data_IF_317685220437
#
_entry.id   IF_317685220437
#
_cell.length_a   1.000
_cell.length_b   1.000
_cell.length_c   1.000
_cell.angle_alpha   90.00
_cell.angle_beta   90.00
_cell.angle_gamma   90.00
#
_symmetry.space_group_name_H-M   'P 1'
#
loop_
_entity.id
_entity.type
_entity.pdbx_description
1 polymer ?
#
# COMPACT_ATOMS: atom_id res chain seq x y z
N UNK A 1 -3.17 -2.02 -4.12
CA UNK A 1 -4.62 -2.90 -5.35
C UNK A 1 -5.78 -1.96 -5.98
N UNK A 2 -5.63 -2.14 -7.03
CA UNK A 2 -6.63 -1.70 -7.95
C UNK A 2 -7.33 -2.42 -8.46
N UNK A 3 -8.82 -2.13 -8.97
CA UNK A 3 -9.93 -2.70 -10.22
C UNK A 3 -8.79 -3.75 -11.02
N UNK A 4 -7.55 -3.03 -11.38
CA UNK A 4 -6.95 -3.82 -12.27
C UNK A 4 -6.06 -5.00 -12.02
N UNK A 5 -5.68 -4.77 -10.78
CA UNK A 5 -5.10 -6.16 -9.90
C UNK A 5 -4.77 -5.55 -8.63
N UNK A 6 -3.90 -6.57 -7.96
CA UNK A 6 -2.93 -6.39 -6.77
C UNK A 6 -1.65 -5.86 -7.14
N UNK A 7 -1.20 -4.71 -6.20
CA UNK A 7 0.17 -4.44 -6.54
C UNK A 7 0.82 -5.68 -5.50
N UNK A 8 2.24 -5.19 -5.67
CA UNK A 8 3.39 -5.64 -4.53
C UNK A 8 2.99 -5.38 -3.48
N UNK A 9 3.23 -6.45 -2.39
CA UNK A 9 3.02 -6.67 -0.98
C UNK A 9 4.79 -6.65 -0.73
N UNK A 10 5.21 -5.42 0.42
CA UNK A 10 6.17 -5.35 0.92
C UNK A 10 6.05 -5.60 2.28
N UNK A 11 7.30 -6.50 2.79
CA UNK A 11 7.38 -6.54 3.92
C UNK A 11 8.61 -5.83 4.45
N UNK A 12 7.88 -4.67 5.30
CA UNK A 12 8.81 -3.40 6.06
C UNK A 12 9.93 -4.29 7.75
N UNK A 13 10.99 -4.29 7.60
CA UNK A 13 11.55 -4.50 8.71
C UNK A 13 11.16 -3.46 9.71
N UNK A 14 11.79 -2.16 9.44
CA UNK A 14 11.97 -0.75 10.05
C UNK A 14 10.52 0.01 10.24
N UNK A 15 10.19 0.73 11.51
CA UNK A 15 9.13 1.72 11.35
C UNK A 15 8.62 2.60 10.24
N UNK A 16 7.44 2.85 9.44
CA UNK A 16 7.36 3.76 8.34
C UNK A 16 7.41 5.21 8.82
N UNK A 17 8.67 5.51 8.31
CA UNK A 17 8.77 7.23 8.00
C UNK A 17 8.39 7.87 6.97
N UNK A 18 8.48 9.07 6.21
CA UNK A 18 8.11 9.84 5.55
C UNK A 18 9.18 9.01 4.39
N UNK A 19 10.62 9.02 4.27
CA UNK A 19 11.87 8.72 3.67
C UNK A 19 11.58 6.91 3.28
N UNK A 20 11.46 6.27 4.16
CA UNK A 20 10.98 4.99 3.75
C UNK A 20 9.81 4.65 2.96
N UNK A 21 9.12 5.81 3.56
CA UNK A 21 7.59 5.58 2.49
C UNK A 21 7.43 5.75 1.67
N UNK A 22 8.62 6.69 1.26
CA UNK A 22 8.96 7.80 -0.14
C UNK A 22 9.81 6.08 -0.97
N UNK A 23 10.68 5.69 -0.32
CA UNK A 23 11.56 4.49 -1.28
C UNK A 23 10.36 3.76 -1.62
N UNK A 24 9.45 3.56 -0.89
CA UNK A 24 8.38 2.27 -0.74
C UNK A 24 7.77 2.81 -2.53
N UNK A 25 7.06 4.11 -2.61
CA UNK A 25 6.36 4.38 -3.03
C UNK A 25 7.00 4.55 -4.89
N UNK A 26 9.07 4.80 -4.62
CA UNK A 26 9.75 4.82 -5.73
C UNK A 26 9.94 3.43 -6.15
N UNK A 27 10.44 2.54 -5.27
CA UNK A 27 10.93 1.36 -5.69
C UNK A 27 9.70 -0.18 -6.06
N UNK A 28 8.05 0.32 -5.52
CA UNK A 28 7.07 -0.62 -6.04
C UNK A 28 6.17 0.13 -6.24
N UNK A 29 5.92 1.04 -6.11
CA UNK A 29 4.28 1.95 -6.36
C UNK A 29 4.59 2.03 -7.96
N UNK A 30 5.41 3.46 -8.23
CA UNK A 30 5.29 3.72 -9.30
C UNK A 30 5.51 2.13 -10.57
N UNK A 31 6.86 1.34 -10.15
CA UNK A 31 6.57 0.30 -11.47
C UNK A 31 5.02 -0.42 -11.50
N UNK A 32 4.83 -0.79 -10.65
CA UNK A 32 3.42 -1.59 -10.56
C UNK A 32 1.96 -0.49 -10.88
N UNK A 33 2.78 0.95 -10.89
CA UNK A 33 1.04 1.78 -11.40
C UNK A 33 1.82 1.50 -13.33
N UNK A 34 2.93 1.58 -13.51
CA UNK A 34 3.16 1.46 -14.98
C UNK A 34 3.39 -0.18 -15.62
N UNK A 35 3.08 -0.86 -14.86
CA UNK A 35 2.83 -2.15 -14.68
C UNK A 35 1.19 -2.72 -15.49
N UNK A 36 0.59 -1.64 -14.33
CA UNK A 36 -0.90 -1.81 -14.17
C UNK A 36 -1.66 -0.92 -15.18
N UNK A 37 -1.33 0.25 -15.22
CA UNK A 37 -1.82 1.24 -15.86
C UNK A 37 -1.34 1.80 -17.41
N UNK A 38 0.12 1.24 -17.42
CA UNK A 38 1.25 2.03 -18.53
C UNK A 38 1.18 3.64 -18.74
N UNK A 39 0.03 4.15 -19.40
CA UNK A 39 0.31 5.85 -20.18
C UNK A 39 -1.52 5.89 -19.45
N UNK A 40 -2.35 5.08 -18.82
CA UNK A 40 -3.53 5.82 -18.31
C UNK A 40 -3.56 6.38 -17.41
N UNK A 41 -4.16 7.00 -17.26
CA UNK A 41 -4.60 7.75 -15.97
C UNK A 41 -5.02 7.24 -14.25
N UNK A 42 -4.76 7.53 -13.48
CA UNK A 42 -4.69 6.79 -12.04
C UNK A 42 -4.59 8.09 -11.18
N UNK A 43 -5.94 7.78 -9.81
CA UNK A 43 -5.77 8.37 -8.86
C UNK A 43 -4.96 7.65 -7.51
N UNK A 44 -4.08 7.80 -6.74
CA UNK A 44 -3.25 7.25 -5.45
C UNK A 44 -4.67 7.54 -4.58
N UNK A 45 -4.79 6.97 -3.66
CA UNK A 45 -5.42 6.62 -2.24
C UNK A 45 -4.37 5.84 -1.53
N UNK A 46 -3.99 7.11 -0.12
CA UNK A 46 -3.73 6.23 0.95
C UNK A 46 -4.46 7.22 2.21
N UNK A 47 -4.13 6.88 3.18
CA UNK A 47 -4.80 7.18 4.44
C UNK A 47 -4.20 8.45 4.90
N UNK A 48 -4.07 9.13 6.41
CA UNK A 48 -3.48 10.30 6.49
C UNK A 48 -2.16 10.02 7.91
N UNK A 49 -1.61 8.70 7.38
CA UNK A 49 -0.95 8.46 8.49
C UNK A 49 0.13 9.63 8.33
N UNK A 50 1.08 9.70 9.58
CA UNK A 50 2.04 10.57 9.80
C UNK A 50 3.35 10.46 8.56
N UNK A 51 3.52 9.55 8.48
CA UNK A 51 4.15 9.15 7.15
C UNK A 51 4.20 9.96 6.05
N UNK A 52 2.29 9.45 5.54
CA UNK A 52 1.81 9.65 4.45
C UNK A 52 1.29 11.01 4.05
N UNK A 53 1.16 11.75 5.56
CA UNK A 53 0.93 13.25 5.27
C UNK A 53 1.90 14.54 5.70
N UNK A 54 3.52 13.62 5.84
CA UNK A 54 4.16 14.61 5.88
C UNK A 54 4.44 15.49 4.48
N UNK A 55 4.91 16.73 5.26
CA UNK A 55 5.30 17.86 3.83
C UNK A 55 6.53 17.01 2.64
N UNK A 56 7.32 15.91 2.87
CA UNK A 56 8.59 15.85 1.94
C UNK A 56 7.56 14.60 1.07
N UNK A 57 6.57 13.76 1.87
CA UNK A 57 5.84 12.94 1.34
C UNK A 57 4.75 13.05 -0.30
N UNK A 58 4.44 14.76 0.61
CA UNK A 58 3.30 15.60 -0.25
C UNK A 58 4.11 16.50 -1.45
N UNK A 59 5.75 16.68 -1.16
CA UNK A 59 6.47 16.91 -2.34
C UNK A 59 6.68 16.15 -3.30
N UNK A 60 7.28 14.58 -2.57
CA UNK A 60 7.03 13.71 -3.36
C UNK A 60 6.01 13.38 -4.59
N UNK A 61 4.73 13.41 -4.35
CA UNK A 61 3.56 12.93 -4.99
C UNK A 61 3.65 14.58 -5.93
N UNK A 62 4.03 15.14 -6.09
CA UNK A 62 3.91 16.44 -6.64
C UNK A 62 4.57 16.53 -7.96
N UNK A 63 6.18 16.33 -7.08
CA UNK A 63 7.36 16.04 -8.25
C UNK A 63 6.83 14.82 -8.88
N UNK A 64 6.44 14.07 -8.56
CA UNK A 64 6.26 12.94 -9.78
C UNK A 64 4.87 12.92 -10.42
N UNK A 65 4.13 13.99 -10.26
CA UNK A 65 2.88 14.38 -10.68
C UNK A 65 1.62 13.25 -10.73
N UNK A 66 1.79 12.60 -9.67
CA UNK A 66 0.51 11.80 -9.22
C UNK A 66 -0.68 12.35 -8.42
N UNK A 67 -1.47 12.49 -8.80
CA UNK A 67 -2.88 13.07 -8.57
C UNK A 67 -3.17 12.06 -7.02
N UNK A 68 -3.40 12.84 -5.78
CA UNK A 68 -3.54 11.82 -4.23
C UNK A 68 -5.45 12.22 -4.54
N UNK A 69 -5.90 11.64 -4.43
CA UNK A 69 -7.26 11.04 -3.59
C UNK A 69 -7.71 11.96 -2.06
N UNK A 70 -8.21 13.22 -2.28
CA UNK A 70 -8.98 13.81 -0.68
C UNK A 70 -9.14 12.83 0.54
N UNK A 71 -8.57 12.38 1.16
CA UNK A 71 -9.16 11.24 1.92
C UNK A 71 -9.65 12.18 3.25
N UNK A 72 -10.89 11.86 4.00
CA UNK A 72 -11.37 12.51 5.48
C UNK A 72 -10.80 11.32 6.29
N UNK A 73 -10.12 11.76 7.36
CA UNK A 73 -9.66 11.05 8.64
C UNK A 73 -10.58 10.36 9.22
N UNK A 74 -9.90 9.60 10.10
CA UNK A 74 -10.36 8.15 10.33
C UNK A 74 -11.83 7.67 9.69
N UNK A 75 -11.19 7.44 8.35
CA UNK A 75 -12.27 6.72 7.66
C UNK A 75 -12.39 5.25 7.20
N UNK A 76 -11.59 3.98 8.02
CA UNK A 76 -11.33 3.41 7.27
C UNK A 76 -12.19 2.34 6.77
N UNK A 77 -13.55 2.43 6.98
CA UNK A 77 -14.57 1.74 5.79
C UNK A 77 -14.48 2.25 5.19
N UNK A 78 -14.29 3.60 3.85
CA UNK A 78 -14.13 3.73 2.95
C UNK A 78 -13.02 2.96 2.13
N UNK A 79 -12.11 2.40 2.77
CA UNK A 79 -10.62 2.13 2.56
C UNK A 79 -10.50 0.91 1.43
N UNK A 80 -10.46 0.28 0.63
CA UNK A 80 -10.71 -0.89 -0.46
C UNK A 80 -9.55 -2.01 -0.12
N UNK A 81 -8.39 -1.14 0.61
CA UNK A 81 -7.36 -2.67 1.33
C UNK A 81 -7.94 -3.27 2.04
N UNK A 82 -8.91 -2.69 3.17
CA UNK A 82 -9.61 -3.39 4.74
C UNK A 82 -10.50 -4.37 3.69
N UNK A 83 -10.74 -4.26 2.80
CA UNK A 83 -11.43 -6.11 2.15
C UNK A 83 -11.09 -6.79 1.96
N UNK A 84 -9.65 -6.49 1.41
CA UNK A 84 -8.66 -7.09 0.83
C UNK A 84 -8.07 -7.73 2.13
N UNK A 85 -7.39 -7.13 3.06
CA UNK A 85 -7.23 -7.46 4.40
C UNK A 85 -8.24 -8.14 4.97
N UNK A 86 -9.36 -8.49 4.99
CA UNK A 86 -10.69 -8.81 5.65
C UNK A 86 -10.30 -10.44 4.29
N UNK A 87 -10.26 -10.58 3.47
CA UNK A 87 -10.03 -11.68 2.87
C UNK A 87 -9.05 -12.58 3.46
N UNK A 88 -7.80 -12.04 3.07
CA UNK A 88 -6.73 -12.64 3.73
C UNK A 88 -6.47 -13.31 5.10
N UNK A 89 -6.85 -12.63 6.06
CA UNK A 89 -7.08 -12.65 7.02
C UNK A 89 -7.73 -14.15 7.60
N UNK A 90 -9.09 -14.50 6.29
CA UNK A 90 -10.57 -15.20 6.64
C UNK A 90 -9.41 -16.39 6.01
N UNK A 91 -8.66 -16.27 4.87
CA UNK A 91 -7.94 -17.96 4.24
C UNK A 91 -6.91 -17.77 5.09
N UNK A 92 -6.28 -16.85 5.89
CA UNK A 92 -5.78 -17.52 7.27
C UNK A 92 -6.00 -18.14 8.22
N UNK A 93 -7.76 -18.08 8.34
CA UNK A 93 -8.41 -17.83 9.67
C UNK A 93 -7.79 -19.76 10.46
N UNK A 94 -7.13 -20.50 9.96
CA UNK A 94 -6.46 -21.58 10.24
C UNK A 94 -5.36 -22.48 10.48
N UNK A 95 -4.09 -20.93 9.54
CA UNK A 95 -2.87 -20.80 9.54
C UNK A 95 -2.26 -20.52 11.28
N UNK A 96 -1.36 -21.73 11.64
CA UNK A 96 -0.79 -21.16 12.59
C UNK A 96 0.71 -20.97 12.86
N UNK A 97 1.06 -19.46 11.84
CA UNK A 97 2.69 -19.62 11.61
C UNK A 97 2.90 -19.28 13.83
N UNK A 98 4.16 -19.61 13.45
CA UNK A 98 4.46 -19.88 14.83
C UNK A 98 6.12 -18.29 14.82
N UNK A 99 6.48 -17.76 13.72
CA UNK A 99 7.46 -16.86 13.33
C UNK A 99 6.94 -15.80 12.44
N UNK A 100 7.72 -14.87 12.32
CA UNK A 100 7.64 -13.76 11.35
C UNK A 100 7.65 -14.60 9.54
N UNK A 101 8.71 -15.37 9.70
CA UNK A 101 9.12 -15.76 8.56
C UNK A 101 7.51 -16.50 7.83
N UNK A 102 7.09 -17.82 8.76
CA UNK A 102 6.41 -18.56 8.70
C UNK A 102 4.70 -17.78 8.14
N UNK A 103 4.81 -16.51 9.10
CA UNK A 103 3.71 -15.67 8.21
C UNK A 103 3.98 -15.13 7.17
N UNK A 104 5.04 -14.27 6.99
CA UNK A 104 4.95 -13.96 5.48
C UNK A 104 4.75 -15.11 4.61
N UNK A 105 5.15 -16.29 4.68
CA UNK A 105 5.06 -17.34 3.78
C UNK A 105 3.54 -17.55 3.44
N UNK A 106 3.33 -17.93 4.54
CA UNK A 106 1.54 -18.05 4.83
C UNK A 106 0.63 -16.75 4.11
N UNK A 107 1.14 -15.64 4.02
CA UNK A 107 0.59 -14.40 3.48
C UNK A 107 0.92 -14.34 1.47
N UNK A 108 2.15 -14.59 1.63
CA UNK A 108 2.47 -14.58 -0.13
C UNK A 108 1.76 -16.19 -0.82
N UNK A 109 1.60 -17.34 0.32
CA UNK A 109 0.82 -18.70 -0.31
C UNK A 109 -1.10 -18.15 -0.71
N UNK A 110 -1.60 -17.08 -0.04
CA UNK A 110 -3.01 -16.76 0.37
C UNK A 110 -3.66 -16.35 -1.14
#
# INVERSE_FOLDING_TARGET
MSSAGVGPLCFLRSKVNAAVYQEVLEHFMLPAADQLYGDADFIFQQDLAPAHSAKPTSTWFKDHGIPLLNWPANSPDLNPIENLWGIVKRKMRYARPNNAEELKATIRAT
#
